data_IF_821623085233
#
_entry.id   IF_821623085233
#
_cell.length_a   1.000
_cell.length_b   1.000
_cell.length_c   1.000
_cell.angle_alpha   90.00
_cell.angle_beta   90.00
_cell.angle_gamma   90.00
#
_symmetry.space_group_name_H-M   'P 1'
#
loop_
_entity.id
_entity.type
_entity.pdbx_description
1 polymer ?
#
# COMPACT_ATOMS: atom_id res chain seq x y z
N UNK A 1 -22.47 24.94 20.11
CA UNK A 1 -21.70 23.92 20.56
C UNK A 1 -21.55 22.71 19.91
N UNK A 2 -22.71 22.43 18.89
CA UNK A 2 -22.47 21.14 18.16
C UNK A 2 -21.91 21.36 16.85
N UNK A 3 -21.48 22.38 16.48
CA UNK A 3 -20.14 22.79 15.25
C UNK A 3 -19.21 21.78 15.76
N UNK A 4 -18.93 22.17 17.11
CA UNK A 4 -17.56 21.52 17.48
C UNK A 4 -17.38 19.69 17.32
N UNK A 5 -18.16 19.48 17.68
CA UNK A 5 -18.28 18.04 18.02
C UNK A 5 -18.97 16.74 16.61
N UNK A 6 -18.97 17.81 15.77
CA UNK A 6 -19.23 17.90 14.24
C UNK A 6 -18.15 17.61 13.65
N UNK A 7 -16.90 18.53 14.03
CA UNK A 7 -16.15 18.45 13.22
C UNK A 7 -15.02 17.80 13.96
N UNK A 8 -14.71 17.27 15.10
CA UNK A 8 -14.15 16.19 15.56
C UNK A 8 -14.33 14.83 15.30
N UNK A 9 -15.77 14.33 14.87
CA UNK A 9 -16.30 13.15 14.29
C UNK A 9 -15.97 12.83 13.03
N UNK A 10 -15.54 14.13 12.27
CA UNK A 10 -14.92 14.27 10.68
C UNK A 10 -13.70 13.81 10.79
N UNK A 11 -13.05 14.32 11.91
CA UNK A 11 -11.16 14.62 11.90
C UNK A 11 -11.17 12.80 12.06
N UNK A 12 -11.76 12.30 13.10
CA UNK A 12 -12.04 10.76 13.16
C UNK A 12 -11.87 10.15 12.65
N UNK A 13 -12.93 10.04 11.70
CA UNK A 13 -13.47 9.76 10.37
C UNK A 13 -12.42 9.29 9.08
N UNK A 14 -11.97 11.47 9.14
CA UNK A 14 -10.72 11.02 7.66
C UNK A 14 -9.54 10.43 8.44
N UNK A 15 -9.05 10.20 9.83
CA UNK A 15 -7.94 9.55 10.53
C UNK A 15 -7.84 7.96 10.38
N UNK A 16 -9.59 7.57 10.40
CA UNK A 16 -9.80 5.98 10.30
C UNK A 16 -9.41 5.26 9.05
N UNK A 17 -10.10 6.07 8.08
CA UNK A 17 -9.98 6.59 6.68
C UNK A 17 -8.62 6.20 6.03
N UNK A 18 -7.46 7.46 6.60
CA UNK A 18 -5.84 7.10 6.10
C UNK A 18 -4.93 6.05 7.07
N UNK A 19 -5.76 5.92 8.16
CA UNK A 19 -5.15 4.47 8.54
C UNK A 19 -5.21 3.22 7.97
N UNK A 20 -6.90 2.86 7.48
CA UNK A 20 -6.88 2.02 6.50
C UNK A 20 -6.28 1.68 4.98
N UNK A 21 -6.18 2.85 4.12
CA UNK A 21 -5.27 2.86 3.25
C UNK A 21 -4.23 2.96 3.50
N UNK A 22 -3.56 3.34 4.36
CA UNK A 22 -1.71 2.70 5.34
C UNK A 22 -1.95 0.82 4.81
N UNK A 23 -3.14 0.28 5.69
CA UNK A 23 -3.31 -0.98 5.69
C UNK A 23 -3.14 -1.70 4.60
N UNK A 24 -3.95 -1.07 3.56
CA UNK A 24 -4.60 -1.67 2.21
C UNK A 24 -3.36 -1.79 1.70
N UNK A 25 -2.59 -0.37 1.57
CA UNK A 25 -1.33 -0.38 0.61
C UNK A 25 -0.15 -1.22 1.48
N UNK A 26 0.19 -1.39 2.82
CA UNK A 26 1.09 -2.51 3.26
C UNK A 26 0.78 -3.51 2.70
N UNK A 27 -0.54 -4.38 3.01
CA UNK A 27 -0.84 -5.48 2.46
C UNK A 27 -0.38 -5.89 1.11
N UNK A 28 -0.72 -4.46 0.08
CA UNK A 28 -0.97 -4.78 -1.12
C UNK A 28 0.96 -5.32 -1.49
N UNK A 29 1.66 -4.41 -1.03
CA UNK A 29 2.77 -4.21 -1.04
C UNK A 29 3.41 -6.08 -0.69
N UNK A 30 3.17 -6.31 0.62
CA UNK A 30 3.54 -7.32 1.33
C UNK A 30 3.34 -8.74 0.02
N UNK A 31 1.99 -8.64 -0.53
CA UNK A 31 1.48 -9.73 -1.49
C UNK A 31 2.25 -9.68 -2.94
N UNK A 32 2.65 -8.46 -3.11
CA UNK A 32 3.86 -8.42 -4.27
C UNK A 32 5.35 -9.09 -4.08
N UNK A 33 5.70 -8.75 -3.13
CA UNK A 33 7.06 -9.51 -2.43
C UNK A 33 6.72 -11.02 -2.41
N UNK A 34 5.53 -11.05 -1.97
CA UNK A 34 5.36 -12.52 -1.85
C UNK A 34 5.66 -13.54 -3.41
N UNK A 35 4.63 -12.67 -4.25
CA UNK A 35 4.60 -13.06 -5.86
C UNK A 35 5.80 -13.15 -6.20
N UNK A 36 6.47 -11.73 -5.97
CA UNK A 36 7.73 -11.75 -7.12
C UNK A 36 8.89 -12.44 -6.32
N UNK A 37 8.89 -13.37 -4.80
CA UNK A 37 10.33 -13.79 -4.48
C UNK A 37 9.51 -15.16 -4.69
N UNK A 38 8.14 -15.51 -5.26
CA UNK A 38 7.47 -16.98 -5.44
C UNK A 38 7.75 -17.33 -6.97
N UNK A 39 8.01 -16.30 -7.65
CA UNK A 39 8.60 -15.97 -9.40
C UNK A 39 9.67 -16.76 -9.73
N UNK A 40 11.10 -15.52 -8.46
CA UNK A 40 12.47 -15.85 -8.79
C UNK A 40 12.73 -17.43 -8.44
N UNK A 41 11.93 -18.12 -7.49
CA UNK A 41 12.24 -19.15 -6.94
C UNK A 41 12.11 -20.21 -7.50
N UNK A 42 10.40 -19.96 -8.24
CA UNK A 42 10.09 -20.91 -9.73
C UNK A 42 10.98 -20.93 -10.98
N UNK A 43 11.80 -20.03 -11.31
CA UNK A 43 12.43 -19.74 -12.47
C UNK A 43 13.72 -20.69 -12.94
N UNK A 44 13.88 -21.53 -12.07
CA UNK A 44 15.22 -22.06 -12.39
C UNK A 44 16.39 -22.07 -12.79
N UNK A 45 16.51 -20.57 -12.80
CA UNK A 45 17.74 -19.51 -13.43
C UNK A 45 18.45 -19.10 -12.26
N UNK A 46 19.28 -19.50 -11.51
CA UNK A 46 20.39 -19.12 -10.63
C UNK A 46 20.60 -17.18 -10.61
N UNK A 47 20.78 -16.90 -11.78
CA UNK A 47 21.00 -15.94 -11.95
C UNK A 47 20.21 -15.00 -11.56
N UNK A 48 18.95 -14.73 -11.43
CA UNK A 48 17.43 -13.95 -11.32
C UNK A 48 17.69 -14.39 -9.41
N UNK A 49 18.10 -14.78 -8.95
CA UNK A 49 18.03 -14.59 -7.39
C UNK A 49 18.48 -13.46 -6.95
N UNK A 50 19.69 -12.76 -7.89
CA UNK A 50 19.87 -11.48 -7.64
C UNK A 50 18.72 -10.77 -7.46
N UNK A 51 17.88 -10.68 -8.59
CA UNK A 51 16.22 -10.13 -8.57
C UNK A 51 15.48 -10.22 -7.07
N UNK A 52 16.11 -10.73 -6.49
CA UNK A 52 15.33 -11.13 -5.39
C UNK A 52 14.45 -9.54 -4.27
N UNK A 53 15.42 -8.68 -4.05
CA UNK A 53 15.41 -7.25 -4.02
C UNK A 53 14.64 -6.29 -4.65
N UNK A 54 14.67 -6.47 -6.10
CA UNK A 54 14.05 -5.54 -7.29
C UNK A 54 12.73 -5.80 -7.32
N UNK A 55 12.22 -6.20 -5.70
CA UNK A 55 10.80 -5.85 -6.60
C UNK A 55 9.99 -4.69 -7.66
N UNK A 56 9.01 -4.93 -8.26
CA UNK A 56 8.57 -4.10 -8.99
C UNK A 56 7.61 -3.26 -8.71
N UNK A 57 7.96 -2.02 -8.11
CA UNK A 57 7.10 -1.20 -7.83
C UNK A 57 5.89 -0.67 -8.42
N UNK A 58 4.50 -1.07 -8.79
CA UNK A 58 3.79 -0.49 -9.39
C UNK A 58 3.19 0.70 -8.90
N UNK A 59 3.51 1.92 -9.44
CA UNK A 59 2.88 3.07 -9.05
C UNK A 59 1.55 3.14 -9.01
N UNK A 60 0.83 3.20 -8.32
CA UNK A 60 0.05 3.89 -7.55
C UNK A 60 -0.35 5.41 -7.66
N UNK A 61 -0.88 5.60 -8.72
CA UNK A 61 -1.15 7.03 -9.18
C UNK A 61 -2.15 7.63 -8.19
N UNK A 62 -1.39 8.52 -7.70
CA UNK A 62 -2.34 8.83 -6.20
C UNK A 62 -3.41 9.80 -7.08
N UNK A 63 -4.59 9.72 -6.51
CA UNK A 63 -5.51 10.30 -6.62
C UNK A 63 -5.91 11.58 -6.44
N UNK A 64 -5.44 12.61 -7.20
CA UNK A 64 -5.47 13.79 -6.72
C UNK A 64 -6.76 14.65 -6.92
N UNK A 65 -7.17 14.72 -5.35
CA UNK A 65 -8.77 15.15 -5.33
C UNK A 65 -7.96 16.84 -5.57
N UNK A 66 -8.68 17.47 -6.84
CA UNK A 66 -8.67 18.93 -6.50
C UNK A 66 -9.81 19.56 -5.79
N UNK A 67 -9.97 20.53 -4.71
CA UNK A 67 -10.20 21.09 -3.67
C UNK A 67 -10.78 22.89 -4.22
#
# INVERSE_FOLDING_TARGET
>A
MEISEVKVKYEKLAEIMRRRQQMEADALYAEQIFIWNAAVQRSEDVTLSSLKNAIPHVSVNPVILNF
#
